data_IF_893692186172
#
_entry.id   IF_893692186172
#
_cell.length_a   1.000
_cell.length_b   1.000
_cell.length_c   1.000
_cell.angle_alpha   90.00
_cell.angle_beta   90.00
_cell.angle_gamma   90.00
#
_symmetry.space_group_name_H-M   'P 1'
#
loop_
_entity.id
_entity.type
_entity.pdbx_description
1 polymer ?
#
# COMPACT_ATOMS: atom_id res chain seq x y z
N UNK A 1 -14.32 2.62 -15.03
CA UNK A 1 -14.90 2.29 -13.49
C UNK A 1 -14.45 0.55 -13.07
N UNK A 2 -13.94 0.63 -12.01
CA UNK A 2 -13.77 -0.85 -11.38
C UNK A 2 -14.31 -0.76 -10.28
N UNK A 3 -15.24 -2.21 -9.71
CA UNK A 3 -15.54 -2.24 -8.66
C UNK A 3 -15.22 -2.82 -7.36
N UNK A 4 -15.39 -2.72 -6.39
CA UNK A 4 -14.78 -3.36 -5.42
C UNK A 4 -15.68 -3.75 -4.30
N UNK A 5 -15.96 -4.74 -3.49
CA UNK A 5 -16.37 -5.52 -2.80
C UNK A 5 -17.24 -4.08 -1.86
N UNK A 6 -16.73 -3.27 -1.49
CA UNK A 6 -17.24 -1.79 -0.80
C UNK A 6 -17.19 -0.31 -1.49
N UNK A 7 -16.78 -0.76 -2.60
CA UNK A 7 -16.21 0.59 -3.07
C UNK A 7 -15.95 0.51 -4.76
N UNK A 8 -16.15 1.75 -5.34
CA UNK A 8 -15.76 1.87 -6.86
C UNK A 8 -14.64 3.04 -7.30
N UNK A 9 -13.66 2.69 -8.00
CA UNK A 9 -12.75 3.61 -8.23
C UNK A 9 -12.65 3.90 -10.12
N UNK A 10 -12.76 5.16 -10.30
CA UNK A 10 -12.39 5.40 -11.44
C UNK A 10 -10.35 5.02 -12.05
N UNK A 11 -10.37 4.41 -13.35
CA UNK A 11 -8.93 4.50 -13.75
C UNK A 11 -8.74 4.58 -15.08
N UNK A 12 -9.92 5.13 -15.48
CA UNK A 12 -9.94 5.41 -17.07
C UNK A 12 -9.27 6.19 -17.74
N UNK A 13 -8.42 7.36 -17.16
CA UNK A 13 -7.49 8.33 -17.44
C UNK A 13 -5.65 7.85 -17.00
N UNK A 14 -5.36 6.99 -15.63
CA UNK A 14 -4.58 6.72 -15.55
C UNK A 14 -3.64 6.02 -16.33
N UNK A 15 -2.48 6.49 -16.16
CA UNK A 15 -1.44 5.77 -17.19
C UNK A 15 -1.27 4.55 -16.19
N UNK A 16 -1.28 3.61 -15.31
CA UNK A 16 -1.10 2.63 -14.67
C UNK A 16 -3.01 2.14 -14.58
N UNK A 17 -3.51 1.06 -15.11
CA UNK A 17 -4.64 0.39 -14.76
C UNK A 17 -4.34 -0.32 -12.81
N UNK A 18 -5.39 -0.34 -12.40
CA UNK A 18 -5.68 -1.37 -11.47
C UNK A 18 -5.31 -2.57 -11.60
N UNK A 19 -3.52 -3.07 -11.00
CA UNK A 19 -3.32 -4.25 -11.28
C UNK A 19 -3.28 -5.14 -10.20
N UNK A 20 -3.19 -6.07 -10.00
CA UNK A 20 -2.91 -7.36 -8.86
C UNK A 20 -2.12 -7.21 -8.19
N UNK A 21 -0.84 -6.57 -8.52
CA UNK A 21 0.07 -6.41 -7.35
C UNK A 21 -0.09 -5.32 -6.67
N UNK A 22 -0.90 -3.83 -6.80
CA UNK A 22 -1.65 -2.99 -6.17
C UNK A 22 -2.13 -3.34 -5.05
N UNK A 23 -3.29 -4.48 -5.78
CA UNK A 23 -4.39 -5.26 -4.91
C UNK A 23 -3.74 -5.92 -3.51
N UNK A 24 -2.69 -6.91 -4.04
CA UNK A 24 -1.89 -7.64 -3.31
C UNK A 24 -1.13 -6.94 -2.21
N UNK A 25 -0.27 -5.89 -2.89
CA UNK A 25 0.21 -4.77 -1.38
C UNK A 25 -0.30 -4.44 -0.24
N UNK A 26 -1.67 -3.78 -1.18
CA UNK A 26 -2.95 -3.23 -0.27
C UNK A 26 -3.38 -4.31 1.03
N UNK A 27 -3.58 -5.41 0.48
CA UNK A 27 -4.61 -6.30 0.97
C UNK A 27 -3.14 -7.12 2.14
N UNK A 28 -1.89 -7.13 1.85
CA UNK A 28 -1.09 -7.83 2.73
C UNK A 28 -0.42 -6.68 3.46
N UNK A 29 -0.38 -5.49 3.23
CA UNK A 29 0.19 -4.49 4.56
C UNK A 29 -0.77 -4.84 5.33
N UNK A 30 -0.17 -4.74 6.48
CA UNK A 30 -0.98 -4.45 8.26
C UNK A 30 -1.25 -2.99 8.35
N UNK A 31 -2.55 -2.49 9.17
CA UNK A 31 -2.63 -1.07 9.32
C UNK A 31 -2.77 -0.72 11.15
N UNK A 32 -2.73 -1.95 11.00
CA UNK A 32 -2.52 -1.98 12.98
C UNK A 32 -1.62 -0.34 13.68
N UNK A 33 -1.88 0.58 13.94
CA UNK A 33 -1.72 1.95 14.83
C UNK A 33 -0.61 2.66 13.85
N UNK A 34 -1.31 2.75 13.00
CA UNK A 34 -0.88 3.65 11.70
C UNK A 34 -1.73 4.49 11.51
N UNK A 35 -1.58 5.90 11.67
CA UNK A 35 -2.15 7.01 11.86
C UNK A 35 -2.04 7.97 10.95
N UNK A 36 -1.25 7.59 10.09
CA UNK A 36 -0.55 8.83 9.19
C UNK A 36 -0.02 8.12 8.17
N UNK A 37 -0.59 7.82 6.42
CA UNK A 37 -0.14 6.74 5.63
C UNK A 37 0.20 7.32 4.41
N UNK A 38 1.20 7.60 3.82
CA UNK A 38 1.67 7.57 2.37
C UNK A 38 2.00 6.73 1.46
N UNK A 39 1.05 6.86 0.38
CA UNK A 39 1.09 6.22 -0.83
C UNK A 39 1.71 6.68 -2.11
N UNK A 40 3.37 6.47 -2.26
CA UNK A 40 4.27 6.97 -2.96
C UNK A 40 4.21 5.99 -4.72
N UNK A 41 3.96 7.01 -5.63
CA UNK A 41 3.02 6.55 -7.17
C UNK A 41 1.67 5.63 -7.11
N UNK A 42 0.71 6.58 -6.23
CA UNK A 42 -0.63 6.10 -5.83
C UNK A 42 -1.07 6.11 -6.98
N UNK A 43 -1.01 6.16 -8.61
CA UNK A 43 -1.79 6.22 -9.61
C UNK A 43 -3.44 6.53 -9.14
N UNK A 44 -4.08 5.96 -9.75
CA UNK A 44 -5.67 6.55 -9.25
C UNK A 44 -5.98 5.89 -7.85
N UNK A 45 -5.23 5.53 -6.61
CA UNK A 45 -5.32 5.72 -5.48
C UNK A 45 -5.97 4.36 -5.33
N UNK A 46 -5.47 3.07 -5.81
CA UNK A 46 -6.20 1.88 -5.43
C UNK A 46 -5.50 1.82 -3.91
N UNK A 47 -4.13 1.30 -3.93
CA UNK A 47 -4.02 1.36 -2.53
C UNK A 47 -4.18 2.03 -1.24
N UNK A 48 -3.98 2.91 -1.79
CA UNK A 48 -4.85 4.32 -0.50
C UNK A 48 -6.16 4.06 -0.35
N UNK A 49 -6.93 4.32 -1.16
CA UNK A 49 -8.59 3.77 -0.97
C UNK A 49 -8.74 2.16 -0.36
N UNK A 50 -8.04 1.05 -0.42
CA UNK A 50 -7.95 0.13 0.12
C UNK A 50 -7.48 0.42 1.71
N UNK A 51 -6.07 0.92 1.73
CA UNK A 51 -6.09 0.52 3.40
C UNK A 51 -6.52 1.69 4.19
N UNK A 52 -7.05 3.05 3.17
CA UNK A 52 -8.23 3.47 4.42
C UNK A 52 -9.53 2.91 4.36
N UNK A 53 -10.10 1.87 3.83
CA UNK A 53 -11.36 0.86 4.34
C UNK A 53 -10.84 -0.35 5.16
N UNK A 54 -9.46 -0.20 5.14
CA UNK A 54 -9.11 -1.34 6.33
C UNK A 54 -8.59 -0.34 7.53
N UNK A 55 -8.25 0.71 7.33
CA UNK A 55 -7.86 1.58 8.94
C UNK A 55 -9.62 1.88 9.10
N UNK A 56 -10.21 1.95 8.81
CA UNK A 56 -11.84 2.35 9.15
C UNK A 56 -12.17 1.13 9.94
N UNK A 57 -12.14 -0.39 9.58
CA UNK A 57 -12.45 -1.34 9.95
C UNK A 57 -11.90 -1.72 11.47
N UNK A 58 -10.66 -1.25 11.34
CA UNK A 58 -9.87 -1.50 12.52
C UNK A 58 -10.53 -0.76 13.45
N UNK A 59 -10.57 0.45 13.25
CA UNK A 59 -10.71 1.35 14.00
C UNK A 59 -12.27 1.22 14.39
N UNK A 60 -13.40 0.38 13.85
CA UNK A 60 -14.59 0.22 14.24
C UNK A 60 -14.58 -1.59 14.86
N UNK A 61 -13.59 -2.22 14.83
CA UNK A 61 -13.01 -3.46 15.67
C UNK A 61 -12.88 -3.00 17.07
N UNK A 62 -11.92 -2.16 17.42
CA UNK A 62 -11.68 -1.18 18.57
C UNK A 62 -12.49 -0.86 19.40
N UNK A 63 -13.32 0.15 18.93
CA UNK A 63 -14.56 1.04 19.30
C UNK A 63 -15.69 0.02 19.90
N UNK A 64 -15.60 -1.16 19.35
CA UNK A 64 -16.57 -2.62 19.42
C UNK A 64 -16.38 -3.08 20.79
N UNK A 65 -15.27 -3.37 20.32
CA UNK A 65 -14.37 -3.82 21.72
C UNK A 65 -14.07 -3.34 23.17
N UNK A 66 -13.65 -1.78 23.18
CA UNK A 66 -13.78 -0.85 24.21
C UNK A 66 -15.57 -1.02 24.76
N UNK A 67 -16.30 -0.98 23.61
CA UNK A 67 -17.68 -1.10 24.17
C UNK A 67 -18.80 -2.19 24.90
N UNK A 68 -17.63 -3.40 25.25
CA UNK A 68 -17.81 -4.67 25.73
C UNK A 68 -19.06 -5.04 24.92
N UNK A 69 -19.54 -5.27 23.75
CA UNK A 69 -20.24 -5.63 22.70
C UNK A 69 -20.13 -7.09 22.80
N UNK A 70 -21.16 -7.75 23.84
CA UNK A 70 -21.06 -9.45 23.58
C UNK A 70 -21.36 -10.01 22.41
N UNK A 71 -20.75 -11.02 22.47
CA UNK A 71 -21.46 -11.90 20.79
C UNK A 71 -22.70 -12.16 20.76
N UNK A 72 -23.58 -11.51 21.38
CA UNK A 72 -24.90 -12.43 20.98
C UNK A 72 -25.51 -11.02 20.29
N UNK A 73 -24.82 -9.42 20.25
CA UNK A 73 -25.37 -8.26 19.89
C UNK A 73 -24.34 -8.72 17.87
N UNK A 74 -24.20 -9.58 17.48
CA UNK A 74 -23.38 -9.90 16.26
C UNK A 74 -24.19 -10.05 15.30
N UNK A 75 -25.70 -10.25 15.29
CA UNK A 75 -26.68 -10.03 14.40
C UNK A 75 -27.26 -8.78 13.87
N UNK A 76 -27.18 -7.79 15.05
CA UNK A 76 -27.32 -6.41 15.32
C UNK A 76 -26.15 -5.73 14.51
N UNK A 77 -24.79 -6.48 14.49
CA UNK A 77 -23.86 -5.53 14.20
C UNK A 77 -23.51 -4.48 12.73
N UNK A 78 -24.19 -5.18 11.67
CA UNK A 78 -24.61 -3.84 10.41
C UNK A 78 -25.67 -3.28 10.98
N UNK A 79 -26.41 -2.97 11.57
CA UNK A 79 -27.07 -1.66 12.53
C UNK A 79 -26.39 -0.62 13.42
N UNK A 80 -26.00 -1.72 13.85
CA UNK A 80 -24.67 -0.86 14.84
C UNK A 80 -23.62 -0.65 13.94
N UNK A 81 -23.37 -0.85 13.14
CA UNK A 81 -22.01 -0.52 12.11
C UNK A 81 -22.33 0.56 11.20
N UNK A 82 -23.76 0.51 11.00
CA UNK A 82 -24.40 1.89 10.19
C UNK A 82 -23.92 3.05 11.50
N UNK A 83 -25.11 3.08 12.41
CA UNK A 83 -25.08 3.72 13.64
C UNK A 83 -24.00 4.59 14.07
N UNK A 84 -22.42 3.54 14.03
CA UNK A 84 -21.60 4.10 14.67
C UNK A 84 -21.36 5.15 13.43
N UNK A 85 -21.27 4.62 11.75
CA UNK A 85 -20.73 5.20 11.00
C UNK A 85 -21.63 6.71 10.80
N UNK A 86 -22.79 7.11 11.60
CA UNK A 86 -23.54 8.12 12.13
C UNK A 86 -23.49 8.98 12.88
N UNK A 87 -22.85 8.85 14.11
CA UNK A 87 -22.42 9.35 14.99
C UNK A 87 -20.92 10.15 14.63
N UNK A 88 -21.34 11.62 14.37
CA UNK A 88 -20.16 12.61 14.61
C UNK A 88 -20.01 12.80 16.30
N UNK A 89 -18.61 12.89 16.62
CA UNK A 89 -17.80 12.81 17.00
C UNK A 89 -16.66 11.93 17.15
N UNK A 90 -15.99 12.01 16.19
CA UNK A 90 -14.56 11.70 15.96
C UNK A 90 -13.68 12.64 16.96
N UNK A 91 -13.14 12.18 18.40
CA UNK A 91 -12.35 13.47 18.79
C UNK A 91 -10.56 13.12 18.52
N UNK A 92 -10.01 14.28 18.44
CA UNK A 92 -8.96 14.53 18.19
C UNK A 92 -7.79 13.46 18.09
N UNK A 93 -8.24 12.43 18.54
CA UNK A 93 -7.40 10.82 19.26
C UNK A 93 -7.74 9.86 18.44
N UNK A 94 -8.54 9.75 17.08
CA UNK A 94 -8.81 9.15 15.91
C UNK A 94 -8.52 9.24 14.76
N UNK A 95 -7.86 10.88 14.65
CA UNK A 95 -7.42 11.46 13.11
C UNK A 95 -6.34 10.51 12.30
N UNK A 96 -6.83 9.73 11.65
CA UNK A 96 -6.55 9.22 10.25
C UNK A 96 -6.06 10.42 9.24
N UNK A 97 -4.91 10.15 8.84
CA UNK A 97 -4.56 10.82 7.35
C UNK A 97 -3.90 9.86 6.60
N UNK A 98 -4.27 9.50 5.16
CA UNK A 98 -3.54 9.38 4.06
C UNK A 98 -3.54 10.38 2.99
N UNK A 99 -1.99 9.83 2.49
CA UNK A 99 -1.60 11.06 1.56
C UNK A 99 -1.28 9.86 0.38
N UNK A 100 -1.66 10.11 -0.93
CA UNK A 100 -1.53 9.74 -2.21
C UNK A 100 -0.80 10.62 -3.09
N UNK A 101 0.08 10.32 -3.52
CA UNK A 101 1.35 11.23 -4.58
C UNK A 101 1.49 10.78 -5.66
N UNK A 102 1.70 11.19 -6.98
CA UNK A 102 1.91 10.94 -8.14
C UNK A 102 2.74 11.79 -9.04
N UNK A 103 3.23 11.78 -9.79
CA UNK A 103 3.16 12.65 -11.12
C UNK A 103 2.68 12.66 -12.00
N UNK A 104 1.72 11.80 -12.67
CA UNK A 104 0.96 11.86 -13.19
C UNK A 104 -0.96 12.40 -13.23
N UNK A 105 -0.74 13.42 -13.85
CA UNK A 105 -2.31 14.56 -13.57
C UNK A 105 -3.45 13.78 -13.93
N UNK A 106 -3.72 12.75 -14.68
CA UNK A 106 -5.11 12.14 -15.37
C UNK A 106 -5.07 10.92 -14.42
N UNK A 107 -4.06 10.51 -13.53
CA UNK A 107 -4.37 9.28 -12.87
C UNK A 107 -5.16 9.94 -10.95
N UNK A 108 -3.93 11.43 -10.86
CA UNK A 108 -4.74 11.86 -9.28
C UNK A 108 -6.46 12.46 -10.12
N UNK A 109 -6.49 12.79 -10.82
CA UNK A 109 -7.98 13.41 -11.18
C UNK A 109 -8.97 11.86 -11.22
N UNK A 110 -8.20 10.68 -11.76
CA UNK A 110 -9.18 9.77 -11.20
C UNK A 110 -9.23 9.62 -9.86
N UNK A 111 -8.23 9.93 -9.19
CA UNK A 111 -8.17 9.41 -7.50
C UNK A 111 -8.90 10.21 -7.14
N UNK A 112 -9.24 11.85 -7.41
CA UNK A 112 -9.89 12.69 -6.69
C UNK A 112 -11.53 12.28 -7.30
N UNK A 113 -11.50 12.12 -8.36
CA UNK A 113 -13.12 11.84 -8.84
C UNK A 113 -13.92 10.36 -8.69
N UNK A 114 -12.84 9.30 -7.45
CA UNK A 114 -13.09 8.35 -7.30
C UNK A 114 -13.94 8.56 -5.66
N UNK A 115 -13.00 9.77 -5.08
CA UNK A 115 -13.69 10.31 -3.43
C UNK A 115 -15.15 11.01 -4.08
N UNK A 116 -15.35 11.58 -5.08
CA UNK A 116 -16.34 12.17 -4.65
C UNK A 116 -17.77 11.19 -5.15
N UNK A 117 -17.35 9.74 -5.29
CA UNK A 117 -18.54 8.60 -5.18
C UNK A 117 -18.04 7.38 -4.15
N UNK A 118 -17.15 7.55 -3.52
CA UNK A 118 -16.92 6.74 -2.23
C UNK A 118 -17.53 7.25 -0.98
N UNK A 119 -18.45 6.56 -0.41
CA UNK A 119 -19.21 6.64 1.12
C UNK A 119 -18.59 7.59 1.70
N UNK A 120 -19.23 8.66 1.71
CA UNK A 120 -18.26 10.23 2.12
C UNK A 120 -17.98 10.62 3.56
N UNK A 121 -18.45 9.55 4.39
CA UNK A 121 -18.53 10.12 5.75
C UNK A 121 -17.01 9.34 6.46
N UNK A 122 -16.33 8.46 6.23
CA UNK A 122 -14.94 8.09 6.82
C UNK A 122 -13.75 8.10 6.03
N UNK A 123 -13.88 9.26 5.11
CA UNK A 123 -12.18 9.40 3.82
C UNK A 123 -11.95 10.99 4.16
N UNK A 124 -12.75 11.71 5.05
CA UNK A 124 -12.45 13.38 4.75
C UNK A 124 -10.89 13.56 5.26
N UNK A 125 -10.07 12.65 5.16
CA UNK A 125 -8.34 12.57 5.43
C UNK A 125 -7.41 11.65 4.55
N UNK A 126 -8.49 11.38 3.46
CA UNK A 126 -7.64 11.11 2.45
C UNK A 126 -7.13 12.03 1.57
N UNK A 127 -6.06 12.45 1.23
CA UNK A 127 -5.69 13.33 -0.10
C UNK A 127 -5.05 12.66 -1.34
N UNK A 128 -4.55 13.80 -2.03
CA UNK A 128 -4.33 13.38 -3.19
C UNK A 128 -3.67 14.24 -3.71
N UNK A 129 -1.91 14.28 -4.23
CA UNK A 129 -1.78 15.33 -4.80
C UNK A 129 -0.82 15.12 -6.05
N UNK A 130 -0.51 15.88 -7.32
CA UNK A 130 0.34 15.54 -8.56
C UNK A 130 1.36 16.20 -7.88
N UNK A 131 2.36 15.33 -7.47
CA UNK A 131 3.78 15.97 -7.09
C UNK A 131 4.73 14.85 -6.93
N UNK A 132 5.82 15.14 -7.54
CA UNK A 132 7.29 14.42 -7.44
C UNK A 132 7.62 13.63 -5.77
N UNK A 133 7.45 12.32 -5.73
CA UNK A 133 8.28 12.44 -4.20
C UNK A 133 9.63 13.31 -3.65
N UNK A 134 10.29 13.35 -4.62
CA UNK A 134 11.61 14.22 -4.05
C UNK A 134 10.74 16.09 -3.66
N UNK A 135 9.99 16.62 -4.04
CA UNK A 135 9.15 17.61 -4.17
C UNK A 135 8.52 17.67 -3.00
N UNK A 136 7.61 16.00 -2.62
CA UNK A 136 6.81 16.10 -1.57
C UNK A 136 7.89 16.07 -0.08
N UNK A 137 9.19 15.45 -0.15
CA UNK A 137 10.00 15.10 1.01
C UNK A 137 10.80 16.51 1.37
N UNK A 138 10.92 17.27 0.22
CA UNK A 138 11.38 18.59 1.04
C UNK A 138 10.58 19.76 1.70
N UNK A 139 9.20 19.55 0.92
CA UNK A 139 8.46 20.64 1.57
C UNK A 139 7.65 19.96 3.15
N UNK A 140 7.33 18.44 2.98
CA UNK A 140 6.90 17.84 3.91
C UNK A 140 7.71 17.06 5.74
N UNK A 141 7.06 18.23 6.78
CA UNK A 141 7.68 17.97 8.20
C UNK A 141 7.71 16.79 8.68
N UNK A 142 6.41 16.35 8.61
CA UNK A 142 5.50 15.92 9.47
C UNK A 142 5.71 14.08 8.99
N UNK A 143 6.01 12.90 9.95
CA UNK A 143 6.32 11.39 9.82
C UNK A 143 5.24 10.67 9.42
N UNK A 144 5.58 9.85 8.67
CA UNK A 144 4.58 9.10 8.34
C UNK A 144 4.57 7.53 9.49
N UNK A 145 3.75 6.93 9.49
CA UNK A 145 3.48 5.57 10.68
C UNK A 145 3.51 4.45 9.61
N UNK A 146 3.36 4.60 8.40
CA UNK A 146 3.08 3.88 7.05
C UNK A 146 3.30 4.47 6.03
N UNK A 147 4.43 3.83 5.58
CA UNK A 147 4.34 4.12 3.68
C UNK A 147 4.48 3.00 2.84
N UNK A 148 3.78 3.18 1.67
CA UNK A 148 3.50 2.39 0.66
C UNK A 148 3.61 2.89 -0.40
N UNK A 149 4.27 1.66 -1.61
CA UNK A 149 4.71 2.03 -2.91
C UNK A 149 4.65 0.83 -3.78
N UNK A 150 3.71 0.80 -5.01
CA UNK A 150 3.81 -0.05 -6.08
C UNK A 150 4.90 0.68 -7.50
N UNK A 151 5.80 1.39 -7.58
CA UNK A 151 6.54 2.11 -8.18
C UNK A 151 6.88 1.51 -9.98
N UNK A 152 6.79 2.13 -10.83
CA UNK A 152 6.49 1.48 -12.08
C UNK A 152 8.07 0.81 -11.77
N UNK A 153 8.25 -0.23 -12.34
CA UNK A 153 9.68 -1.16 -12.44
C UNK A 153 9.63 -1.14 -14.64
N UNK A 154 10.54 -1.00 -14.56
CA UNK A 154 10.98 -1.27 -15.87
C UNK A 154 11.93 -2.30 -16.36
N UNK A 155 11.22 -3.85 -16.53
CA UNK A 155 12.28 -4.62 -16.75
C UNK A 155 12.55 -3.97 -18.35
N UNK A 156 14.01 -4.28 -18.25
CA UNK A 156 15.10 -3.77 -18.76
C UNK A 156 14.77 -4.84 -20.36
N UNK A 157 13.63 -4.51 -20.95
CA UNK A 157 13.17 -4.86 -22.50
C UNK A 157 13.88 -4.08 -22.99
N UNK A 158 15.41 -4.89 -23.54
CA UNK A 158 15.91 -4.89 -24.65
C UNK A 158 15.77 -3.50 -25.29
N UNK A 159 17.28 -2.71 -25.18
CA UNK A 159 16.99 -1.04 -25.38
C UNK A 159 15.96 -1.21 -26.83
N UNK A 160 15.16 -0.46 -27.47
CA UNK A 160 15.26 0.39 -28.98
C UNK A 160 16.21 1.42 -29.13
N UNK A 161 16.63 1.00 -29.75
CA UNK A 161 18.61 1.74 -30.36
C UNK A 161 17.36 2.83 -31.14
N UNK A 162 16.68 3.43 -30.58
CA UNK A 162 16.32 5.38 -31.77
C UNK A 162 17.05 6.31 -30.35
N UNK A 163 17.39 6.99 -30.68
CA UNK A 163 17.65 8.38 -29.69
C UNK A 163 16.73 9.06 -28.99
N UNK A 164 15.88 9.07 -29.99
CA UNK A 164 14.60 10.36 -30.08
C UNK A 164 13.41 9.95 -28.74
N UNK A 165 13.31 8.57 -28.26
CA UNK A 165 12.64 7.82 -26.97
C UNK A 165 13.10 7.63 -25.97
N UNK A 166 14.75 7.64 -26.02
CA UNK A 166 15.48 8.02 -24.35
C UNK A 166 14.92 9.45 -23.96
N UNK A 167 14.59 10.21 -23.87
CA UNK A 167 14.56 11.31 -23.25
C UNK A 167 13.28 11.35 -22.49
N UNK A 168 12.14 10.69 -23.11
CA UNK A 168 10.74 10.89 -22.27
C UNK A 168 10.78 9.62 -21.39
N UNK A 169 11.41 8.74 -21.45
CA UNK A 169 11.82 7.59 -20.79
C UNK A 169 12.29 7.77 -18.99
N UNK A 170 12.98 8.65 -19.24
CA UNK A 170 14.19 8.93 -18.06
C UNK A 170 13.32 10.01 -17.31
N UNK A 171 12.00 10.77 -17.43
CA UNK A 171 11.48 10.90 -16.75
C UNK A 171 9.79 10.81 -15.94
N UNK A 172 9.97 9.02 -16.34
CA UNK A 172 8.86 8.61 -15.72
C UNK A 172 9.10 7.58 -15.18
N UNK A 173 10.70 7.07 -14.80
CA UNK A 173 10.36 6.08 -13.28
C UNK A 173 11.07 6.84 -12.28
N UNK A 174 10.60 6.45 -10.86
CA UNK A 174 11.05 6.83 -9.91
C UNK A 174 12.53 6.33 -9.37
N UNK A 175 13.65 6.27 -9.42
CA UNK A 175 14.78 5.94 -8.95
C UNK A 175 14.42 5.30 -7.60
N UNK A 176 15.28 3.80 -7.82
CA UNK A 176 15.13 3.45 -5.94
C UNK A 176 15.84 4.43 -5.14
N UNK A 177 16.55 4.67 -5.30
CA UNK A 177 17.88 5.94 -4.53
C UNK A 177 16.98 7.23 -3.96
N UNK A 178 16.19 7.41 -4.85
CA UNK A 178 15.08 8.45 -4.34
C UNK A 178 13.92 8.59 -3.74
N UNK A 179 13.36 6.87 -4.03
CA UNK A 179 12.50 6.20 -3.44
C UNK A 179 13.26 5.86 -1.82
N UNK A 180 14.01 5.36 -1.89
CA UNK A 180 14.76 5.16 -0.08
C UNK A 180 15.25 6.33 0.29
N UNK A 181 15.72 7.32 -0.12
CA UNK A 181 16.22 8.37 0.56
C UNK A 181 14.87 9.37 0.99
N UNK A 182 13.68 9.51 0.65
CA UNK A 182 12.43 9.81 0.60
C UNK A 182 11.64 9.29 1.87
N UNK A 183 12.15 7.78 2.25
CA UNK A 183 11.39 7.00 2.73
C UNK A 183 12.15 7.00 4.00
N UNK A 184 13.38 7.15 3.97
CA UNK A 184 14.20 7.15 5.40
C UNK A 184 14.11 8.42 5.69
N UNK A 185 13.40 9.53 4.61
CA UNK A 185 13.47 10.86 5.39
C UNK A 185 11.73 11.10 5.98
N UNK A 186 10.83 10.57 5.40
CA UNK A 186 9.24 10.67 5.67
C UNK A 186 8.95 9.64 6.70
N UNK A 187 9.15 8.45 6.83
CA UNK A 187 9.18 7.75 7.66
C UNK A 187 9.20 7.82 9.09
N UNK A 188 8.67 7.11 10.22
CA UNK A 188 8.58 7.52 11.35
C UNK A 188 9.50 6.80 11.99
N UNK A 189 9.85 6.96 13.40
CA UNK A 189 11.02 5.98 14.07
C UNK A 189 10.84 4.10 14.28
N UNK A 190 9.40 4.21 14.50
CA UNK A 190 8.74 3.28 14.30
C UNK A 190 7.82 2.87 13.25
N UNK A 191 8.39 3.22 11.97
CA UNK A 191 7.24 3.19 10.88
C UNK A 191 7.54 1.96 10.38
N UNK A 192 6.32 1.76 9.09
CA UNK A 192 7.07 0.54 8.39
C UNK A 192 6.78 1.18 6.89
N UNK A 193 7.56 0.36 6.22
CA UNK A 193 7.11 0.64 4.81
C UNK A 193 7.17 -0.42 3.68
N UNK A 194 6.16 -0.61 2.76
CA UNK A 194 6.01 -1.96 2.26
C UNK A 194 6.20 -1.75 0.99
N UNK A 195 6.89 -2.34 0.27
CA UNK A 195 6.87 -1.89 -1.31
C UNK A 195 6.71 -3.80 -1.76
N UNK A 196 5.90 -3.30 -3.48
CA UNK A 196 6.23 -4.82 -3.97
C UNK A 196 6.68 -4.72 -5.63
N UNK A 197 7.65 -5.88 -5.56
CA UNK A 197 8.66 -5.66 -6.74
C UNK A 197 8.51 -6.84 -7.44
N UNK A 198 9.09 -7.04 -8.95
CA UNK A 198 9.49 -8.11 -9.48
C UNK A 198 10.76 -8.77 -8.59
N UNK A 199 11.20 -9.71 -8.39
CA UNK A 199 12.31 -10.99 -7.74
C UNK A 199 13.60 -9.73 -7.92
N UNK A 200 13.87 -9.71 -9.23
CA UNK A 200 15.54 -8.70 -9.44
C UNK A 200 15.39 -7.68 -8.95
N UNK A 201 13.76 -6.91 -8.88
CA UNK A 201 13.89 -5.55 -8.24
C UNK A 201 14.24 -5.49 -7.20
N UNK A 202 13.45 -6.33 -6.53
CA UNK A 202 13.28 -6.94 -4.62
C UNK A 202 14.25 -6.59 -4.27
N UNK A 203 15.56 -7.51 -4.85
CA UNK A 203 17.20 -7.73 -4.57
C UNK A 203 18.08 -6.36 -5.16
N UNK A 204 17.72 -5.85 -6.01
CA UNK A 204 18.11 -4.61 -6.40
C UNK A 204 17.91 -3.48 -5.56
N UNK A 205 16.78 -3.52 -4.81
CA UNK A 205 16.21 -2.47 -3.96
C UNK A 205 16.99 -2.50 -2.69
N UNK A 206 17.19 -3.95 -2.11
CA UNK A 206 17.36 -4.45 -0.90
C UNK A 206 19.16 -4.07 -0.99
N UNK A 207 19.82 -4.15 -1.96
CA UNK A 207 21.73 -3.87 -1.58
C UNK A 207 21.32 -2.44 -1.37
N UNK A 208 20.87 -1.61 -2.16
CA UNK A 208 20.75 0.15 -2.11
C UNK A 208 20.16 0.48 -0.86
N UNK A 209 19.22 -0.30 -0.25
CA UNK A 209 19.20 0.40 0.88
C UNK A 209 19.32 -0.20 2.25
N UNK A 210 20.03 -1.84 2.22
CA UNK A 210 20.53 -1.99 3.51
C UNK A 210 21.03 -1.58 4.44
N UNK A 211 21.75 -0.49 4.55
CA UNK A 211 22.43 1.03 5.40
C UNK A 211 21.75 1.74 5.61
N UNK A 212 20.51 1.93 5.44
CA UNK A 212 19.22 2.69 6.18
C UNK A 212 18.14 1.99 6.56
N UNK A 213 17.69 0.92 6.16
CA UNK A 213 16.25 0.21 5.88
C UNK A 213 16.95 -1.44 6.29
N UNK A 214 16.26 -1.88 7.55
CA UNK A 214 16.39 -3.40 7.46
C UNK A 214 15.19 -3.90 6.98
N UNK A 215 15.17 -4.97 6.75
CA UNK A 215 14.03 -5.61 5.89
C UNK A 215 13.58 -7.08 7.31
N UNK A 216 12.21 -6.17 7.58
CA UNK A 216 12.17 -7.58 8.81
C UNK A 216 10.24 -8.43 8.44
N UNK A 217 9.79 -8.32 7.00
CA UNK A 217 9.28 -9.30 6.50
C UNK A 217 8.90 -9.47 5.07
N UNK A 218 8.84 -10.71 4.63
CA UNK A 218 8.64 -10.36 3.04
C UNK A 218 7.63 -11.85 2.69
N UNK A 219 6.66 -11.77 1.89
CA UNK A 219 6.00 -12.36 1.28
C UNK A 219 6.24 -12.58 -0.29
N UNK A 220 6.69 -14.00 -0.37
CA UNK A 220 7.10 -14.31 -1.57
C UNK A 220 5.76 -14.62 -2.51
N UNK A 221 5.61 -14.66 -3.81
CA UNK A 221 4.39 -14.64 -4.51
C UNK A 221 4.67 -15.39 -5.48
N UNK A 222 3.74 -16.37 -5.84
CA UNK A 222 3.86 -17.40 -7.05
C UNK A 222 2.48 -17.12 -7.83
N UNK A 223 2.80 -17.56 -9.32
CA UNK A 223 1.32 -17.62 -9.92
C UNK A 223 0.48 -18.42 -9.95
N UNK A 224 1.47 -20.13 -9.76
CA UNK A 224 1.08 -21.34 -9.47
C UNK A 224 2.07 -22.15 -8.92
N UNK A 225 1.85 -23.08 -8.07
CA UNK A 225 2.92 -24.18 -7.84
C UNK A 225 4.02 -24.41 -8.55
N UNK A 226 3.80 -24.64 -9.99
CA UNK A 226 5.02 -24.81 -10.54
C UNK A 226 5.56 -23.51 -11.37
N UNK A 227 5.11 -22.49 -11.03
CA UNK A 227 6.27 -21.25 -11.58
C UNK A 227 6.63 -20.33 -10.26
N UNK A 228 8.13 -20.18 -10.88
CA UNK A 228 9.06 -19.49 -9.60
C UNK A 228 7.63 -18.17 -9.66
N UNK A 229 8.53 -18.00 -8.02
CA UNK A 229 8.64 -16.28 -7.33
C UNK A 229 8.67 -15.51 -8.57
N UNK A 230 7.87 -14.61 -8.40
CA UNK A 230 8.02 -13.37 -9.85
C UNK A 230 7.34 -11.94 -9.04
N UNK A 231 7.22 -11.82 -7.85
CA UNK A 231 6.85 -10.56 -6.70
C UNK A 231 7.12 -11.15 -5.65
N UNK A 232 7.47 -9.71 -4.97
CA UNK A 232 8.34 -10.22 -3.72
C UNK A 232 7.23 -9.05 -2.91
N UNK A 233 6.21 -8.78 -1.75
CA UNK A 233 6.30 -7.68 -1.18
C UNK A 233 7.07 -7.70 0.16
N UNK A 234 7.69 -6.52 -0.21
CA UNK A 234 8.82 -6.69 1.61
C UNK A 234 8.20 -5.53 2.19
N UNK A 235 8.62 -5.45 3.54
CA UNK A 235 8.59 -4.55 4.39
C UNK A 235 9.72 -4.36 5.24
N UNK A 236 10.08 -3.06 5.63
CA UNK A 236 11.47 -2.63 6.06
C UNK A 236 10.38 -1.17 7.07
N UNK A 237 11.84 -1.21 8.04
CA UNK A 237 12.03 -0.06 9.07
C UNK A 237 12.91 0.58 8.78
N UNK A 238 13.15 1.63 9.60
CA UNK A 238 14.81 2.68 9.90
C UNK A 238 15.57 1.85 10.76
N UNK A 239 16.62 1.52 10.02
CA UNK A 239 18.03 0.79 10.67
C UNK A 239 17.57 1.93 12.25
N UNK A 240 17.94 1.11 13.18
CA UNK A 240 18.40 1.85 14.53
C UNK A 240 20.02 2.51 14.40
N UNK A 241 20.04 3.57 14.09
CA UNK A 241 21.56 4.32 14.90
C UNK A 241 22.06 3.51 15.35
N UNK A 242 21.48 2.82 16.94
CA UNK A 242 22.59 2.05 17.84
C UNK A 242 23.33 0.71 16.55
N UNK A 243 22.64 0.08 15.65
CA UNK A 243 23.04 -0.74 15.17
C UNK A 243 24.02 -0.90 13.92
N UNK A 244 23.88 0.22 13.55
CA UNK A 244 24.85 1.15 12.55
C UNK A 244 26.29 0.77 12.64
N UNK A 245 26.49 0.54 14.09
CA UNK A 245 28.69 0.25 14.40
C UNK A 245 28.85 -1.17 15.38
N UNK A 246 27.47 -2.07 16.00
CA UNK A 246 28.10 -2.81 16.69
C UNK A 246 27.47 -4.43 16.49
N UNK A 247 26.13 -4.19 15.88
CA UNK A 247 25.84 -5.51 16.34
C UNK A 247 25.92 -6.58 15.12
N UNK A 248 25.84 -7.77 15.02
CA UNK A 248 25.76 -8.56 13.84
C UNK A 248 24.61 -9.16 13.51
N UNK A 249 23.33 -9.31 14.27
CA UNK A 249 22.25 -10.02 14.07
C UNK A 249 20.80 -8.32 13.54
N UNK A 250 20.91 -8.70 12.56
CA UNK A 250 19.80 -8.25 11.92
C UNK A 250 18.42 -8.63 12.73
N UNK A 251 17.40 -7.97 12.80
CA UNK A 251 16.30 -8.43 13.49
C UNK A 251 15.92 -10.05 12.07
N UNK A 252 15.11 -11.13 12.67
CA UNK A 252 15.21 -11.86 11.90
C UNK A 252 13.84 -12.08 11.10
N UNK A 253 13.81 -11.63 9.60
CA UNK A 253 12.81 -11.35 8.47
C UNK A 253 11.52 -12.97 8.55
N UNK A 254 10.67 -11.75 8.89
CA UNK A 254 9.69 -12.83 8.30
C UNK A 254 9.13 -13.16 7.23
N UNK A 255 9.19 -14.40 6.47
CA UNK A 255 9.06 -14.86 5.17
C UNK A 255 8.00 -15.85 5.37
N UNK A 256 7.09 -15.31 4.12
CA UNK A 256 5.76 -16.35 3.79
C UNK A 256 5.78 -16.13 2.40
N UNK A 257 5.01 -16.85 1.59
CA UNK A 257 4.78 -17.85 0.43
C UNK A 257 2.82 -17.44 0.05
N UNK A 258 2.78 -17.10 -0.89
CA UNK A 258 1.53 -16.76 -1.36
C UNK A 258 1.63 -17.91 -2.46
N UNK A 259 1.05 -18.35 -3.12
CA UNK A 259 0.68 -18.85 -4.72
C UNK A 259 -1.02 -18.74 -4.69
N UNK A 260 -1.13 -17.92 -5.88
CA UNK A 260 -2.05 -17.18 -6.31
C UNK A 260 -3.56 -17.74 -6.72
N UNK A 261 -2.91 -18.92 -8.00
CA UNK A 261 -3.65 -19.88 -8.48
C UNK A 261 -3.19 -21.63 -7.59
N UNK A 262 -4.10 -22.49 -7.34
CA UNK A 262 -3.95 -23.52 -7.64
C UNK A 262 -3.20 -24.48 -8.84
N UNK A 263 -3.18 -25.63 -8.66
CA UNK A 263 -2.39 -26.05 -9.78
C UNK A 263 -3.71 -26.43 -10.99
N UNK A 264 -4.58 -26.84 -11.12
CA UNK A 264 -6.08 -26.73 -11.81
C UNK A 264 -6.41 -25.42 -12.46
N UNK A 265 -5.85 -24.20 -12.19
CA UNK A 265 -6.22 -23.26 -12.46
C UNK A 265 -6.81 -22.00 -11.80
N UNK A 266 -7.40 -22.61 -10.81
CA UNK A 266 -8.59 -22.13 -9.28
C UNK A 266 -7.69 -21.31 -8.52
N UNK A 267 -8.36 -20.38 -8.34
CA UNK A 267 -7.95 -19.06 -7.06
C UNK A 267 -7.17 -20.08 -5.85
N UNK A 268 -6.42 -19.99 -5.45
CA UNK A 268 -5.66 -20.62 -4.03
C UNK A 268 -6.81 -20.00 -3.00
N UNK A 269 -7.07 -20.63 -1.58
CA UNK A 269 -7.25 -20.50 -0.43
C UNK A 269 -7.00 -18.76 0.10
N UNK A 270 -5.44 -19.29 0.53
CA UNK A 270 -4.97 -18.18 0.59
C UNK A 270 -4.98 -16.53 -0.08
N UNK A 271 -5.22 -16.83 -1.01
CA UNK A 271 -5.24 -15.52 -1.89
C UNK A 271 -6.58 -15.44 -1.87
N UNK A 272 -7.54 -15.88 -1.89
CA UNK A 272 -9.40 -15.66 -1.33
C UNK A 272 -9.08 -15.23 -0.17
N UNK A 273 -8.64 -15.76 0.87
CA UNK A 273 -8.34 -15.53 2.38
C UNK A 273 -8.09 -13.82 2.27
N UNK A 274 -6.76 -13.42 1.63
CA UNK A 274 -6.00 -12.26 1.38
C UNK A 274 -7.09 -11.19 1.05
N UNK A 275 -7.74 -11.39 -0.08
CA UNK A 275 -8.16 -10.35 -1.39
C UNK A 275 -9.75 -10.44 -0.98
N UNK A 276 -10.30 -11.53 -0.15
CA UNK A 276 -11.61 -11.56 0.06
C UNK A 276 -12.95 -10.06 0.25
N UNK A 277 -11.97 -9.07 1.07
CA UNK A 277 -12.57 -7.70 1.98
C UNK A 277 -12.64 -6.94 0.88
N UNK A 278 -11.57 -7.07 -0.09
CA UNK A 278 -11.66 -6.42 -1.72
C UNK A 278 -12.64 -6.58 -3.12
N UNK A 279 -12.10 -7.96 -3.35
CA UNK A 279 -12.87 -8.73 -4.82
C UNK A 279 -14.44 -9.26 -4.12
N UNK A 280 -14.90 -8.75 -5.69
CA UNK A 280 -16.40 -9.69 -5.58
C UNK A 280 -16.33 -10.87 -5.85
N UNK A 281 -17.02 -11.94 -4.79
CA UNK A 281 -17.48 -12.95 -5.51
C UNK A 281 -16.49 -13.80 -4.90
N UNK A 282 -15.45 -13.39 -3.59
CA UNK A 282 -14.90 -14.02 -3.11
C UNK A 282 -15.82 -13.88 -1.35
N UNK A 283 -16.44 -15.65 -1.43
CA UNK A 283 -17.24 -15.80 -0.43
C UNK A 283 -15.80 -16.18 0.82
#
# INVERSE_FOLDING_TARGET
MFHFKHFSLYHENSAMKISTDALLLAAATPVDHAKRVLDIGCGCGVIAYCLAWKMQQELLRERAAKENVTKENILQKNELQEKLLQEKTCGEKDFHEIIGIDIDAPSIGDALKSKEIFPQRNYQNLLFYQQSIQNFACKHNKKFDLIVSNPPFFVDALKPNTPQKNISKHNDTLPFEDLKDAVCQLLAPNGRFFLILPTNESERFEQISQNQLFKFYQLLIQPTPSKPVNRIITGYRLLPAALTKTCPTAPACITETLCLRNADGSMSETYQQLTKDFLLGIC
#
